data_IF_298293843812
#
_entry.id   IF_298293843812
#
_cell.length_a   1.000
_cell.length_b   1.000
_cell.length_c   1.000
_cell.angle_alpha   90.00
_cell.angle_beta   90.00
_cell.angle_gamma   90.00
#
_symmetry.space_group_name_H-M   'P 1'
#
loop_
_entity.id
_entity.type
_entity.pdbx_description
1 polymer ?
#
# COMPACT_ATOMS: atom_id res chain seq x y z
N UNK A 1 43.17 46.83 31.37
CA UNK A 1 43.12 45.12 31.01
C UNK A 1 41.07 45.31 30.77
N UNK A 2 40.64 46.00 29.37
CA UNK A 2 39.42 46.01 29.19
C UNK A 2 38.46 45.06 28.71
N UNK A 3 37.94 44.29 28.88
CA UNK A 3 37.58 43.00 27.91
C UNK A 3 36.45 43.36 26.67
N UNK A 4 36.38 43.24 25.97
CA UNK A 4 35.88 43.14 24.97
C UNK A 4 34.49 42.06 24.39
N UNK A 5 33.25 42.72 24.73
CA UNK A 5 32.33 41.77 24.62
C UNK A 5 32.40 41.07 23.49
N UNK A 6 32.22 39.77 23.92
CA UNK A 6 31.59 38.88 22.64
C UNK A 6 30.52 38.81 21.58
N UNK A 7 31.18 39.33 20.33
CA UNK A 7 30.08 39.42 19.11
C UNK A 7 28.80 38.35 19.12
N UNK A 8 27.35 38.76 19.53
CA UNK A 8 26.62 37.57 19.68
C UNK A 8 26.44 36.32 18.25
N UNK A 9 26.65 35.08 18.25
CA UNK A 9 26.37 34.48 17.82
C UNK A 9 25.37 34.69 16.95
N UNK A 10 25.07 34.69 15.79
CA UNK A 10 23.93 34.92 14.99
C UNK A 10 23.52 33.75 14.72
N UNK A 11 21.94 33.39 15.41
CA UNK A 11 21.09 31.80 15.70
C UNK A 11 21.00 31.73 13.97
N UNK A 12 21.19 30.75 13.75
CA UNK A 12 21.24 29.67 12.36
C UNK A 12 19.58 30.05 11.54
N UNK A 13 19.45 31.16 10.76
CA UNK A 13 18.03 31.59 10.14
C UNK A 13 17.55 30.32 9.70
N UNK A 14 16.66 30.15 10.16
CA UNK A 14 15.80 29.27 9.77
C UNK A 14 15.01 29.46 8.11
N UNK A 15 15.17 28.36 7.24
CA UNK A 15 14.98 28.08 5.55
C UNK A 15 13.38 28.98 5.46
N UNK A 16 13.55 29.66 4.42
CA UNK A 16 12.68 30.53 4.03
C UNK A 16 11.61 28.75 3.77
N UNK A 17 9.76 29.15 4.08
CA UNK A 17 8.93 28.25 3.64
C UNK A 17 9.03 27.68 2.46
N UNK A 18 9.19 26.85 1.62
CA UNK A 18 9.01 26.66 0.13
C UNK A 18 7.57 27.54 -0.52
N UNK A 19 8.40 27.62 -2.49
CA UNK A 19 6.95 28.37 -2.56
C UNK A 19 5.44 27.31 -2.94
N UNK A 20 4.36 28.36 -2.96
CA UNK A 20 3.37 27.97 -2.93
C UNK A 20 3.22 27.38 -3.95
N UNK A 21 3.39 25.70 -4.86
CA UNK A 21 2.91 25.01 -5.72
C UNK A 21 4.69 24.19 -5.85
N UNK A 22 5.85 24.38 -5.08
CA UNK A 22 6.81 23.78 -5.23
C UNK A 22 6.65 22.07 -5.05
N UNK A 23 6.81 21.06 -6.53
CA UNK A 23 6.34 20.01 -6.35
C UNK A 23 7.51 19.18 -5.17
N UNK A 24 6.87 18.47 -4.50
CA UNK A 24 7.52 17.38 -3.47
C UNK A 24 8.30 16.75 -4.17
N UNK A 25 9.54 16.70 -3.81
CA UNK A 25 10.74 15.86 -4.13
C UNK A 25 10.40 15.01 -3.58
N UNK A 26 10.54 13.41 -4.39
CA UNK A 26 10.14 12.35 -3.90
C UNK A 26 11.80 11.68 -2.92
N UNK A 27 11.16 11.12 -1.87
CA UNK A 27 12.32 10.47 -1.04
C UNK A 27 12.45 9.15 -1.36
N UNK A 28 14.15 9.04 -1.31
CA UNK A 28 14.54 7.34 -1.28
C UNK A 28 13.45 6.42 -0.22
N UNK A 29 13.39 5.73 -1.26
CA UNK A 29 12.12 4.52 -0.87
C UNK A 29 10.96 4.64 -0.83
N UNK A 30 10.78 5.85 -1.71
CA UNK A 30 8.85 5.99 -1.57
C UNK A 30 8.58 5.31 -3.16
N UNK A 31 7.56 4.54 -3.24
CA UNK A 31 7.31 4.01 -4.61
C UNK A 31 7.59 5.24 -6.07
N UNK A 32 7.46 4.97 -7.25
CA UNK A 32 7.35 5.53 -8.18
C UNK A 32 5.76 5.80 -8.26
N UNK A 33 4.95 6.94 -9.10
CA UNK A 33 3.52 6.89 -9.16
C UNK A 33 2.93 6.14 -10.03
N UNK A 34 3.96 5.59 -10.53
CA UNK A 34 3.48 4.55 -11.84
C UNK A 34 2.89 3.38 -10.64
N UNK A 35 4.08 2.96 -9.75
CA UNK A 35 3.90 1.22 -8.65
C UNK A 35 2.91 1.65 -8.22
N UNK A 36 2.56 3.12 -7.57
CA UNK A 36 1.70 3.23 -6.56
C UNK A 36 0.44 2.63 -7.48
N UNK A 37 0.14 3.16 -8.40
CA UNK A 37 -1.27 3.41 -8.70
C UNK A 37 -1.21 1.79 -9.60
N UNK A 38 -0.17 1.22 -9.99
CA UNK A 38 -0.03 -0.53 -10.36
C UNK A 38 -0.82 -1.26 -9.00
N UNK A 39 -0.64 -0.93 -7.99
CA UNK A 39 -0.74 -1.58 -6.66
C UNK A 39 -2.21 -1.12 -6.13
N UNK A 40 -2.60 0.10 -6.37
CA UNK A 40 -3.84 0.66 -6.00
C UNK A 40 -4.91 -0.07 -7.18
N UNK A 41 -4.59 -0.14 -8.46
CA UNK A 41 -5.30 -0.70 -9.33
C UNK A 41 -5.53 -2.80 -9.15
N UNK A 42 -4.92 -2.90 -8.39
CA UNK A 42 -4.27 -4.81 -7.83
C UNK A 42 -5.63 -4.37 -7.08
N UNK A 43 -5.25 -4.51 -6.01
CA UNK A 43 -6.28 -4.28 -4.74
C UNK A 43 -7.58 -3.63 -5.08
N UNK A 44 -8.13 -3.20 -6.25
CA UNK A 44 -9.12 -2.97 -7.08
C UNK A 44 -9.62 -3.94 -8.02
N UNK A 45 -8.49 -4.81 -8.43
CA UNK A 45 -9.14 -6.05 -8.99
C UNK A 45 -9.47 -7.13 -8.31
N UNK A 46 -8.68 -7.39 -6.57
CA UNK A 46 -8.86 -8.27 -5.69
C UNK A 46 -10.48 -7.62 -4.95
N UNK A 47 -10.65 -6.93 -5.06
CA UNK A 47 -12.08 -6.26 -4.54
C UNK A 47 -12.91 -7.19 -5.54
N UNK A 48 -13.30 -6.93 -6.55
CA UNK A 48 -14.13 -7.34 -7.39
C UNK A 48 -13.80 -9.03 -7.55
N UNK A 49 -12.68 -9.81 -7.54
CA UNK A 49 -12.46 -10.93 -7.67
C UNK A 49 -13.07 -11.41 -6.14
N UNK A 50 -12.80 -10.88 -5.35
CA UNK A 50 -13.51 -11.22 -3.57
C UNK A 50 -15.31 -11.37 -3.89
N UNK A 51 -15.75 -9.98 -4.79
CA UNK A 51 -16.85 -9.87 -5.28
C UNK A 51 -17.57 -11.26 -5.87
N UNK A 52 -16.94 -11.83 -6.84
CA UNK A 52 -17.16 -12.94 -7.39
C UNK A 52 -17.37 -14.41 -6.27
N UNK A 53 -15.97 -14.27 -5.70
CA UNK A 53 -16.10 -15.19 -4.32
C UNK A 53 -17.45 -15.19 -3.52
N UNK A 54 -17.83 -14.23 -3.07
CA UNK A 54 -19.39 -14.08 -2.35
C UNK A 54 -20.52 -14.97 -3.14
N UNK A 55 -20.02 -14.14 -4.73
CA UNK A 55 -21.44 -14.27 -5.63
C UNK A 55 -21.76 -15.92 -5.61
N UNK A 56 -20.59 -16.81 -5.79
CA UNK A 56 -20.58 -18.00 -5.94
C UNK A 56 -20.82 -19.03 -4.81
N UNK A 57 -20.21 -17.99 -3.62
CA UNK A 57 -20.32 -19.16 -2.46
C UNK A 57 -21.97 -18.77 -1.98
N UNK A 58 -22.19 -17.97 -2.49
CA UNK A 58 -24.34 -17.73 -2.17
C UNK A 58 -24.57 -18.63 -3.07
N UNK A 59 -24.26 -18.62 -4.58
CA UNK A 59 -25.12 -19.73 -5.38
C UNK A 59 -24.93 -21.06 -5.15
N UNK A 60 -23.47 -21.64 -4.77
CA UNK A 60 -23.38 -23.03 -4.17
C UNK A 60 -24.02 -22.98 -2.77
N UNK A 61 -24.73 -22.64 -2.30
CA UNK A 61 -24.97 -22.45 -0.49
C UNK A 61 -23.57 -22.80 0.04
N UNK A 62 -22.42 -22.78 -0.36
CA UNK A 62 -21.42 -22.95 0.37
C UNK A 62 -20.85 -21.82 1.23
N UNK A 63 -20.74 -21.83 2.75
CA UNK A 63 -20.57 -20.49 3.18
C UNK A 63 -18.52 -20.38 3.64
N UNK A 64 -17.79 -19.68 3.06
CA UNK A 64 -16.71 -19.54 4.09
C UNK A 64 -16.80 -18.94 5.23
N UNK A 65 -15.67 -19.09 6.16
CA UNK A 65 -15.47 -18.93 7.53
C UNK A 65 -16.30 -17.49 7.92
N UNK A 66 -16.18 -16.44 6.92
CA UNK A 66 -16.57 -14.83 7.40
C UNK A 66 -17.80 -14.83 6.35
N UNK A 67 -18.32 -15.32 5.44
CA UNK A 67 -19.57 -15.27 4.49
C UNK A 67 -20.74 -16.00 5.76
N UNK A 68 -20.59 -17.37 6.30
CA UNK A 68 -21.43 -18.19 6.63
C UNK A 68 -22.66 -19.14 5.82
N UNK A 69 -22.94 -20.06 6.00
CA UNK A 69 -23.88 -20.63 5.48
C UNK A 69 -25.20 -19.82 4.64
N UNK A 70 -25.56 -19.90 3.73
CA UNK A 70 -27.03 -19.19 3.22
C UNK A 70 -27.59 -19.13 4.50
N UNK A 71 -28.34 -20.28 5.00
CA UNK A 71 -29.45 -20.77 5.74
C UNK A 71 -28.84 -19.95 7.45
N UNK A 72 -27.94 -19.88 7.99
CA UNK A 72 -26.89 -19.14 8.50
C UNK A 72 -25.91 -18.23 8.27
N UNK A 73 -26.59 -17.29 7.77
CA UNK A 73 -25.42 -16.07 7.76
C UNK A 73 -24.65 -15.42 8.69
N UNK A 74 -23.13 -15.21 8.64
CA UNK A 74 -22.67 -14.55 9.43
C UNK A 74 -22.69 -13.51 10.07
N UNK A 75 -22.81 -12.93 11.03
CA UNK A 75 -23.12 -11.16 11.25
C UNK A 75 -22.31 -10.56 9.87
N UNK A 76 -22.99 -9.17 9.40
CA UNK A 76 -22.12 -8.32 8.28
C UNK A 76 -21.04 -7.90 8.90
N UNK A 77 -20.47 -7.55 10.25
CA UNK A 77 -19.26 -7.21 9.97
C UNK A 77 -18.30 -7.80 10.30
N UNK A 78 -18.46 -9.28 10.03
CA UNK A 78 -18.16 -10.78 9.81
C UNK A 78 -17.87 -10.13 8.23
N UNK A 79 -18.98 -10.30 7.33
CA UNK A 79 -18.80 -10.51 6.30
C UNK A 79 -18.33 -9.21 5.25
N UNK A 80 -17.98 -8.16 5.80
CA UNK A 80 -17.49 -7.11 5.30
C UNK A 80 -15.44 -7.37 5.63
N UNK A 81 -15.03 -8.19 6.47
CA UNK A 81 -14.04 -7.80 6.88
C UNK A 81 -12.30 -8.12 5.79
N UNK A 82 -12.76 -8.83 4.70
CA UNK A 82 -11.94 -9.13 3.69
C UNK A 82 -11.92 -7.34 2.93
N UNK A 83 -12.86 -7.45 2.40
CA UNK A 83 -13.05 -5.81 1.36
C UNK A 83 -12.55 -4.68 2.60
N UNK A 84 -12.68 -4.52 3.62
CA UNK A 84 -12.52 -3.90 4.47
C UNK A 84 -10.67 -3.56 4.45
N UNK A 85 -10.09 -4.91 4.85
CA UNK A 85 -8.58 -5.15 4.21
C UNK A 85 -7.90 -4.27 3.10
N UNK A 86 -8.74 -4.73 1.86
CA UNK A 86 -9.19 -4.87 0.60
C UNK A 86 -8.71 -3.22 0.11
N UNK A 87 -10.05 -2.41 0.70
CA UNK A 87 -10.25 -1.10 0.51
C UNK A 87 -9.04 -0.09 1.30
N UNK A 88 -8.85 -0.17 2.36
CA UNK A 88 -7.76 0.52 3.45
C UNK A 88 -6.43 -0.14 2.70
N UNK A 89 -5.82 -0.96 2.53
CA UNK A 89 -4.26 -1.22 1.67
C UNK A 89 -4.86 -0.68 0.52
N UNK A 90 -5.98 -0.74 -0.46
CA UNK A 90 -5.98 -0.34 -1.68
C UNK A 90 -5.78 1.11 -1.98
N UNK A 91 -6.30 1.98 -1.07
CA UNK A 91 -6.35 3.39 -0.52
C UNK A 91 -4.66 3.84 0.18
N UNK A 92 -4.58 3.17 0.94
CA UNK A 92 -2.88 3.20 1.30
C UNK A 92 -2.37 3.10 0.52
N UNK A 93 -2.21 2.32 -0.78
CA UNK A 93 -1.08 2.35 -1.81
C UNK A 93 -0.81 3.82 -2.71
N UNK A 94 -1.89 4.52 -2.31
CA UNK A 94 -1.74 5.73 -3.34
C UNK A 94 -0.77 6.61 -2.89
N UNK A 95 -0.90 6.87 -1.29
CA UNK A 95 0.35 7.73 -0.67
C UNK A 95 1.57 7.42 -1.22
N UNK A 96 2.43 8.67 -0.84
CA UNK A 96 3.75 8.85 -1.29
C UNK A 96 4.65 8.45 0.21
N UNK A 97 4.72 7.06 0.69
CA UNK A 97 5.47 6.93 2.07
C UNK A 97 6.54 5.12 1.59
N UNK A 98 7.27 5.59 1.74
CA UNK A 98 8.42 4.64 2.23
C UNK A 98 8.09 2.88 2.56
N UNK A 99 6.90 2.66 3.44
CA UNK A 99 6.01 1.80 3.96
C UNK A 99 4.69 1.08 3.24
N UNK A 100 4.85 1.59 1.86
CA UNK A 100 3.45 0.93 1.26
C UNK A 100 3.69 0.08 0.96
N UNK A 101 4.90 -0.52 0.09
CA UNK A 101 5.63 -2.31 -0.55
C UNK A 101 5.08 -3.37 0.79
N UNK A 102 5.72 -2.71 2.01
CA UNK A 102 5.66 -3.79 3.46
C UNK A 102 4.26 -3.97 3.68
N UNK A 103 3.33 -2.49 3.60
CA UNK A 103 1.62 -2.77 3.95
C UNK A 103 1.02 -3.49 2.80
N UNK A 104 1.64 -3.69 1.67
CA UNK A 104 0.66 -4.36 0.39
C UNK A 104 1.16 -5.39 0.99
N UNK A 105 2.10 -5.99 1.20
CA UNK A 105 2.85 -7.34 1.67
C UNK A 105 2.11 -8.05 2.40
N UNK A 106 1.85 -7.03 3.77
CA UNK A 106 1.17 -7.57 5.37
C UNK A 106 -0.01 -7.13 4.53
N UNK A 107 -0.71 -6.95 3.90
CA UNK A 107 -2.15 -6.90 3.34
C UNK A 107 -2.37 -8.29 2.57
N UNK A 108 -1.42 -8.56 1.52
CA UNK A 108 -1.21 -9.62 0.71
C UNK A 108 -1.61 -10.95 1.84
N UNK A 109 -0.60 -10.82 3.07
CA UNK A 109 -0.42 -12.05 4.13
C UNK A 109 -1.69 -11.98 4.66
N UNK A 110 -2.71 -11.55 5.35
CA UNK A 110 -3.65 -11.46 6.10
C UNK A 110 -5.27 -11.69 4.96
N UNK A 111 -4.77 -11.29 3.60
CA UNK A 111 -5.65 -11.66 2.87
C UNK A 111 -5.40 -13.73 2.50
N UNK A 112 -4.51 -14.16 2.77
CA UNK A 112 -3.51 -15.75 2.29
C UNK A 112 -4.07 -16.08 3.73
N UNK A 113 -4.08 -14.97 4.99
CA UNK A 113 -4.45 -16.39 6.37
C UNK A 113 -6.28 -16.30 6.34
N UNK A 114 -6.64 -15.30 5.65
CA UNK A 114 -8.51 -15.21 5.65
C UNK A 114 -8.41 -16.62 5.06
N UNK A 115 -7.93 -17.17 3.60
CA UNK A 115 -8.20 -18.04 2.43
C UNK A 115 -7.75 -19.53 3.53
N UNK A 116 -6.64 -19.54 3.81
CA UNK A 116 -5.77 -20.82 4.59
C UNK A 116 -7.07 -21.47 5.98
N UNK A 117 -8.20 -20.34 6.64
CA UNK A 117 -9.39 -20.71 7.30
C UNK A 117 -10.18 -21.43 6.59
N UNK A 118 -10.33 -20.93 5.75
CA UNK A 118 -11.55 -21.62 4.63
C UNK A 118 -11.31 -23.06 4.48
N UNK A 119 -10.35 -23.62 4.28
CA UNK A 119 -9.83 -25.11 3.94
C UNK A 119 -10.40 -26.08 4.90
N UNK A 120 -10.95 -25.43 6.11
CA UNK A 120 -11.86 -26.37 6.83
C UNK A 120 -13.13 -26.33 6.32
N UNK A 121 -14.11 -25.75 5.30
CA UNK A 121 -15.31 -25.21 5.40
C UNK A 121 -15.16 -25.75 3.74
N UNK A 122 -14.34 -25.46 2.63
CA UNK A 122 -13.98 -25.44 1.22
C UNK A 122 -13.05 -25.43 0.36
N UNK A 123 -12.32 -26.48 0.24
CA UNK A 123 -11.01 -26.49 -0.65
C UNK A 123 -11.19 -25.84 -1.80
N UNK A 124 -12.52 -26.00 -2.56
CA UNK A 124 -12.62 -25.28 -3.41
C UNK A 124 -12.11 -23.59 -3.66
N UNK A 125 -13.10 -23.11 -2.88
CA UNK A 125 -13.00 -21.81 -2.63
C UNK A 125 -11.69 -21.13 -2.27
N UNK A 126 -11.28 -21.72 -1.35
CA UNK A 126 -9.95 -21.62 -0.52
C UNK A 126 -8.81 -22.01 -1.35
N UNK A 127 -8.36 -22.43 -2.22
CA UNK A 127 -7.48 -22.50 -3.42
C UNK A 127 -7.79 -20.77 -4.20
N UNK A 128 -8.77 -20.63 -4.51
CA UNK A 128 -9.55 -18.99 -4.97
C UNK A 128 -8.86 -18.35 -4.25
N UNK A 129 -9.58 -17.79 -3.48
CA UNK A 129 -9.21 -17.14 -2.42
C UNK A 129 -7.10 -16.89 -2.33
N UNK A 130 -6.91 -18.16 -2.00
CA UNK A 130 -5.41 -18.35 -2.18
C UNK A 130 -4.51 -17.93 -3.15
N UNK A 131 -5.18 -17.91 -4.25
CA UNK A 131 -4.42 -17.61 -5.55
C UNK A 131 -4.40 -16.26 -5.62
N UNK A 132 -5.89 -15.80 -5.12
CA UNK A 132 -5.66 -14.20 -5.58
C UNK A 132 -4.98 -13.41 -4.37
N UNK A 133 -4.72 -14.03 -3.02
CA UNK A 133 -3.89 -13.73 -1.88
C UNK A 133 -2.16 -13.63 -2.89
N UNK A 134 -1.82 -14.67 -3.47
CA UNK A 134 -0.55 -14.96 -4.28
C UNK A 134 -0.29 -13.72 -5.23
N UNK A 135 -1.43 -13.56 -5.88
CA UNK A 135 -1.03 -12.70 -6.44
C UNK A 135 -0.94 -11.26 -6.49
N UNK A 136 -1.73 -10.74 -5.05
CA UNK A 136 -1.13 -9.29 -4.93
C UNK A 136 0.09 -9.78 -3.86
N UNK A 137 0.77 -10.82 -3.50
CA UNK A 137 1.85 -11.34 -3.03
C UNK A 137 3.08 -10.43 -4.04
N UNK A 138 2.88 -11.32 -5.30
CA UNK A 138 3.62 -11.38 -6.45
C UNK A 138 3.75 -9.78 -6.53
N UNK A 139 2.80 -9.11 -6.91
CA UNK A 139 2.67 -7.80 -7.12
C UNK A 139 3.48 -6.47 -5.98
N UNK A 140 2.76 -7.17 -5.01
CA UNK A 140 3.53 -6.09 -3.60
C UNK A 140 5.45 -6.74 -3.53
N UNK A 141 5.73 -8.06 -4.16
CA UNK A 141 7.32 -8.38 -3.97
C UNK A 141 7.89 -6.96 -5.33
N UNK A 142 7.30 -7.52 -6.27
CA UNK A 142 7.61 -7.19 -7.78
C UNK A 142 7.65 -5.10 -7.08
N UNK A 143 6.61 -4.75 -6.40
CA UNK A 143 6.59 -3.06 -6.06
C UNK A 143 8.23 -2.55 -5.86
N UNK A 144 8.87 -3.49 -4.86
CA UNK A 144 10.30 -3.04 -4.61
C UNK A 144 11.10 -2.35 -5.24
N UNK A 145 10.98 -3.29 -7.06
CA UNK A 145 11.81 -2.70 -7.66
C UNK A 145 11.75 -1.17 -8.42
N UNK A 146 10.17 -1.06 -7.91
CA UNK A 146 10.09 0.32 -8.16
C UNK A 146 10.04 1.96 -7.36
N UNK A 147 11.43 1.54 -6.35
CA UNK A 147 11.26 2.93 -5.08
C UNK A 147 12.57 3.10 -6.17
N UNK A 148 11.99 4.88 -5.51
CA UNK A 148 12.97 5.75 -6.10
C UNK A 148 14.60 5.23 -5.06
N UNK A 149 15.44 5.47 -5.75
CA UNK A 149 17.04 4.83 -5.41
C UNK A 149 17.99 5.90 -4.64
N UNK A 150 18.87 6.25 -3.88
CA UNK A 150 19.28 7.28 -3.37
C UNK A 150 20.42 8.03 -4.86
N UNK A 151 20.57 8.81 -5.38
CA UNK A 151 21.55 8.83 -6.27
C UNK A 151 22.73 9.24 -5.55
N UNK A 152 24.22 8.60 -6.71
CA UNK A 152 25.39 7.97 -6.56
C UNK A 152 25.81 9.65 -5.58
N UNK A 153 27.08 9.42 -4.73
CA UNK A 153 27.53 11.07 -4.63
C UNK A 153 28.23 11.32 -5.39
N UNK A 154 28.64 12.65 -5.52
CA UNK A 154 28.83 12.85 -7.14
C UNK A 154 28.03 13.12 -8.19
N UNK A 155 27.13 12.80 -8.43
CA UNK A 155 26.01 12.96 -9.33
C UNK A 155 25.71 14.55 -9.38
N UNK A 156 26.12 15.54 -10.28
CA UNK A 156 26.42 16.79 -10.41
C UNK A 156 24.27 16.51 -10.66
N UNK A 157 23.95 17.64 -9.85
CA UNK A 157 22.83 18.63 -9.69
C UNK A 157 22.85 18.96 -11.18
N UNK A 158 21.62 18.20 -12.04
CA UNK A 158 21.47 19.57 -13.67
C UNK A 158 20.80 20.25 -13.08
N UNK A 159 21.64 21.16 -13.19
CA UNK A 159 21.42 22.68 -13.19
C UNK A 159 20.55 23.06 -13.78
N UNK A 160 19.60 23.82 -13.60
CA UNK A 160 18.23 24.04 -14.60
C UNK A 160 18.57 25.01 -15.71
N UNK A 161 18.40 25.19 -16.65
CA UNK A 161 18.50 26.32 -18.07
C UNK A 161 18.22 27.31 -17.41
N UNK A 162 19.27 28.20 -17.51
CA UNK A 162 19.23 29.28 -16.80
C UNK A 162 17.74 29.90 -17.93
N UNK A 163 16.87 30.77 -17.06
CA UNK A 163 15.64 30.97 -17.65
C UNK A 163 16.05 32.01 -18.94
N UNK A 164 15.36 31.93 -20.02
CA UNK A 164 15.32 32.95 -20.99
C UNK A 164 13.81 34.24 -21.22
#
# INVERSE_FOLDING_TARGET
MSDAPAAPMAAPATPPPPPPGSARVPRPGELTTGWRMTLAATWAAAFFAYAAVWKTSEELGIGTWWLGARSSPTPVIVRIIPFTIIVVIGVTSTYAMRRVPWLNLGGAAAMAAIAIADFSRSTGLAAIELAIAGALAVVAVASFAGRYRPAPPGTPAVASPPDE
#
